data_IF_415910748726
#
_entry.id   IF_415910748726
#
_cell.length_a   1.000
_cell.length_b   1.000
_cell.length_c   1.000
_cell.angle_alpha   90.00
_cell.angle_beta   90.00
_cell.angle_gamma   90.00
#
_symmetry.space_group_name_H-M   'P 1'
#
loop_
_entity.id
_entity.type
_entity.pdbx_description
1 polymer ?
#
# COMPACT_ATOMS: atom_id res chain seq x y z
N UNK A 1 -27.64 -9.37 14.39
CA UNK A 1 -27.04 -8.38 12.88
C UNK A 1 -25.85 -8.27 13.04
N UNK A 2 -24.62 -9.09 12.48
CA UNK A 2 -23.49 -9.06 12.65
C UNK A 2 -22.81 -7.77 11.80
N UNK A 3 -22.92 -6.40 12.01
CA UNK A 3 -22.00 -5.43 11.06
C UNK A 3 -20.94 -5.97 10.49
N UNK A 4 -20.77 -6.30 9.08
CA UNK A 4 -19.77 -6.36 8.42
C UNK A 4 -18.77 -5.54 8.20
N UNK A 5 -17.61 -5.26 9.35
CA UNK A 5 -17.24 -4.16 9.28
C UNK A 5 -16.00 -3.92 8.15
N UNK A 6 -16.44 -2.92 7.51
CA UNK A 6 -15.75 -2.38 6.37
C UNK A 6 -14.43 -2.37 6.30
N UNK A 7 -13.99 -3.24 4.87
CA UNK A 7 -11.96 -3.29 4.87
C UNK A 7 -11.75 -1.75 4.93
N UNK A 8 -10.76 -1.31 5.46
CA UNK A 8 -9.87 -0.13 5.51
C UNK A 8 -8.91 -0.81 4.00
N UNK A 9 -9.26 -0.11 3.06
CA UNK A 9 -8.41 0.31 1.91
C UNK A 9 -7.61 1.15 2.06
N UNK A 10 -6.18 0.92 2.06
CA UNK A 10 -5.01 1.76 2.15
C UNK A 10 -4.41 1.71 0.61
N UNK A 11 -4.18 2.93 -0.35
CA UNK A 11 -3.57 3.19 -1.30
C UNK A 11 -2.11 3.85 -0.84
N UNK A 12 -1.09 2.57 -1.82
CA UNK A 12 0.25 3.22 -1.50
C UNK A 12 0.77 3.60 -2.84
N UNK A 13 1.35 4.60 -3.21
CA UNK A 13 2.01 5.15 -4.53
C UNK A 13 3.23 5.02 -4.63
N UNK A 14 3.61 4.12 -5.01
CA UNK A 14 4.80 3.13 -5.31
C UNK A 14 5.58 4.59 -6.22
N UNK A 15 6.84 5.26 -5.92
CA UNK A 15 7.90 5.93 -6.79
C UNK A 15 8.08 5.43 -7.90
N UNK A 16 8.50 5.57 -9.06
CA UNK A 16 9.21 4.61 -10.09
C UNK A 16 10.39 5.17 -10.26
N UNK A 17 10.94 5.71 -8.90
CA UNK A 17 12.60 5.76 -8.88
C UNK A 17 13.11 5.28 -7.90
N UNK A 18 12.15 3.79 -7.61
CA UNK A 18 12.71 2.83 -6.42
C UNK A 18 12.99 1.88 -7.43
N UNK A 19 12.28 1.57 -8.25
CA UNK A 19 13.01 0.75 -9.52
C UNK A 19 14.43 1.18 -10.26
N UNK A 20 15.25 2.38 -10.46
CA UNK A 20 15.92 2.84 -11.02
C UNK A 20 15.35 3.93 -11.93
N UNK A 21 16.95 4.15 -13.13
CA UNK A 21 16.53 5.12 -14.27
C UNK A 21 15.02 4.66 -15.25
N UNK A 22 14.96 3.61 -15.37
CA UNK A 22 13.98 3.22 -16.50
C UNK A 22 12.25 3.08 -15.64
N UNK A 23 12.86 3.65 -14.39
CA UNK A 23 11.55 2.56 -13.25
C UNK A 23 10.59 3.79 -13.48
N UNK A 24 10.19 4.33 -14.75
CA UNK A 24 8.70 5.07 -15.33
C UNK A 24 8.24 3.95 -16.05
N UNK A 25 8.92 3.43 -16.58
CA UNK A 25 8.64 2.20 -17.59
C UNK A 25 7.80 0.93 -16.95
N UNK A 26 8.55 0.35 -16.11
CA UNK A 26 8.07 -0.71 -15.40
C UNK A 26 6.92 -0.59 -14.03
N UNK A 27 6.74 0.50 -13.78
CA UNK A 27 6.14 1.04 -12.32
C UNK A 27 4.71 0.54 -12.40
N UNK A 28 4.08 0.28 -13.63
CA UNK A 28 2.77 -0.07 -13.68
C UNK A 28 2.38 -1.19 -13.81
N UNK A 29 3.91 -2.24 -14.20
CA UNK A 29 3.69 -3.90 -14.45
C UNK A 29 4.04 -3.99 -12.83
N UNK A 30 4.98 -3.48 -12.30
CA UNK A 30 5.56 -3.68 -11.04
C UNK A 30 4.87 -3.42 -9.85
N UNK A 31 3.67 -2.51 -9.93
CA UNK A 31 2.44 -2.91 -9.42
C UNK A 31 1.37 -3.45 -9.51
N UNK A 32 1.18 -4.42 -10.78
CA UNK A 32 0.32 -5.55 -11.15
C UNK A 32 0.85 -6.54 -10.14
N UNK A 33 2.19 -6.86 -10.54
CA UNK A 33 2.93 -7.74 -10.37
C UNK A 33 2.72 -8.05 -8.47
N UNK A 34 3.33 -7.27 -8.03
CA UNK A 34 3.40 -6.80 -6.34
C UNK A 34 1.90 -7.05 -5.48
N UNK A 35 1.03 -6.63 -6.35
CA UNK A 35 -0.29 -6.50 -5.47
C UNK A 35 -0.74 -8.13 -5.05
N UNK A 36 -1.14 -8.99 -5.50
CA UNK A 36 -1.22 -10.05 -5.00
C UNK A 36 -0.49 -11.03 -4.04
N UNK A 37 0.74 -10.30 -3.79
CA UNK A 37 1.91 -10.88 -3.18
C UNK A 37 1.65 -9.85 -2.03
N UNK A 38 1.45 -8.64 -2.19
CA UNK A 38 1.42 -7.89 -0.58
C UNK A 38 -0.19 -8.16 0.15
N UNK A 39 -0.69 -8.55 -1.09
CA UNK A 39 -2.46 -8.58 -0.49
C UNK A 39 -2.49 -10.05 0.15
N UNK A 40 -1.75 -10.68 0.21
CA UNK A 40 -1.64 -12.24 0.82
C UNK A 40 -1.21 -12.08 2.20
N UNK A 41 -0.63 -11.30 2.88
CA UNK A 41 0.46 -10.80 4.07
C UNK A 41 -0.20 -9.78 4.79
N UNK A 42 -1.73 -9.54 4.01
CA UNK A 42 -2.33 -8.46 4.96
C UNK A 42 -3.68 -8.39 5.45
N UNK A 43 -3.44 -8.05 7.52
CA UNK A 43 -4.10 -8.08 7.75
C UNK A 43 -5.76 -7.95 7.64
N UNK A 44 -6.76 -9.16 8.17
CA UNK A 44 -8.09 -8.62 7.80
C UNK A 44 -9.05 -7.76 7.97
N UNK A 45 -8.27 -6.92 8.49
CA UNK A 45 -9.05 -5.77 8.79
C UNK A 45 -8.63 -4.42 7.73
N UNK A 46 -7.74 -4.57 7.24
CA UNK A 46 -7.28 -3.60 5.70
C UNK A 46 -7.16 -4.47 4.47
N UNK A 47 -6.54 -3.65 3.37
CA UNK A 47 -6.17 -4.09 2.03
C UNK A 47 -5.29 -2.79 1.76
N UNK A 48 -3.95 -3.56 0.68
CA UNK A 48 -3.23 -2.64 0.99
C UNK A 48 -3.44 -2.28 -0.74
N UNK A 49 -3.44 -1.21 -1.43
CA UNK A 49 -3.75 -1.10 -3.07
C UNK A 49 -2.44 -0.27 -3.32
N UNK A 50 -1.99 -0.75 -4.48
CA UNK A 50 -0.58 -0.61 -4.82
C UNK A 50 -0.91 0.52 -6.18
N UNK A 51 -0.53 1.19 -6.40
CA UNK A 51 -0.06 2.16 -8.05
C UNK A 51 1.17 2.87 -7.98
N UNK A 52 0.98 3.11 -9.04
CA UNK A 52 2.23 4.34 -9.56
C UNK A 52 2.21 5.57 -9.04
N UNK A 53 2.82 5.94 -8.64
CA UNK A 53 2.91 7.22 -7.96
C UNK A 53 3.28 8.33 -9.11
N UNK A 54 2.95 8.65 -10.26
CA UNK A 54 3.11 9.65 -11.51
C UNK A 54 2.84 11.27 -10.83
N UNK A 55 1.82 11.45 -10.25
CA UNK A 55 1.77 12.69 -9.43
C UNK A 55 1.85 13.16 -8.20
N UNK A 56 3.06 13.51 -7.90
CA UNK A 56 3.91 14.18 -6.22
C UNK A 56 2.77 14.87 -5.50
N UNK A 57 1.65 15.25 -6.23
CA UNK A 57 0.59 16.38 -5.14
C UNK A 57 -0.03 15.46 -4.46
N UNK A 58 -0.22 14.13 -4.57
CA UNK A 58 -0.74 13.22 -4.23
C UNK A 58 0.10 12.74 -2.91
N UNK A 59 -0.81 12.50 -1.65
CA UNK A 59 0.18 11.58 -0.59
C UNK A 59 0.02 10.01 -0.91
N UNK A 60 1.31 9.94 -0.45
CA UNK A 60 2.04 8.40 -1.12
C UNK A 60 1.22 7.08 -0.43
N UNK A 61 0.56 7.48 1.22
CA UNK A 61 -0.32 6.83 1.93
C UNK A 61 -1.60 7.08 1.76
N UNK A 62 -2.85 7.05 1.26
CA UNK A 62 -4.03 7.63 1.30
C UNK A 62 -5.33 6.16 1.75
N UNK A 63 -5.76 6.31 3.19
CA UNK A 63 -7.10 5.58 3.92
C UNK A 63 -8.09 5.58 2.87
N UNK A 64 -9.16 4.85 2.28
CA UNK A 64 -10.40 4.62 2.24
C UNK A 64 -11.10 4.13 2.84
N UNK A 65 -12.37 4.26 3.27
CA UNK A 65 -13.56 3.50 4.08
C UNK A 65 -14.61 3.54 3.45
N UNK A 66 -15.46 2.02 2.43
CA UNK A 66 -16.61 2.28 1.69
C UNK A 66 -16.37 3.38 0.73
N UNK A 67 -15.27 3.42 -0.17
CA UNK A 67 -15.55 4.41 -0.98
C UNK A 67 -15.18 5.78 -0.47
N UNK A 68 -14.69 5.77 0.39
CA UNK A 68 -14.61 7.65 1.03
C UNK A 68 -13.59 8.16 1.76
N UNK A 69 -12.60 8.49 1.30
CA UNK A 69 -11.31 9.07 1.76
C UNK A 69 -11.10 9.89 3.22
N UNK A 70 -10.66 9.01 4.13
CA UNK A 70 -10.32 9.80 5.54
C UNK A 70 -9.07 10.48 5.61
N UNK A 71 -9.54 11.75 6.32
CA UNK A 71 -8.46 11.94 6.87
C UNK A 71 -7.13 11.84 7.53
N UNK A 72 -6.22 11.93 8.09
CA UNK A 72 -5.21 11.45 9.07
C UNK A 72 -5.51 10.89 10.74
N UNK A 73 -6.83 12.13 10.68
CA UNK A 73 -6.94 11.51 12.38
C UNK A 73 -8.26 10.67 12.57
N UNK A 74 -8.93 10.76 11.33
CA UNK A 74 -9.72 9.38 11.22
C UNK A 74 -8.87 7.73 10.48
N UNK A 75 -8.20 7.83 9.84
CA UNK A 75 -7.41 6.81 9.53
C UNK A 75 -6.65 6.36 10.83
N UNK A 76 -5.89 7.33 11.71
CA UNK A 76 -5.36 6.58 12.97
C UNK A 76 -6.35 6.51 13.94
N UNK A 77 -7.33 7.23 13.86
CA UNK A 77 -8.44 6.20 14.74
C UNK A 77 -9.12 4.59 14.44
N UNK A 78 -9.32 4.49 13.01
CA UNK A 78 -9.73 3.24 12.46
C UNK A 78 -8.37 1.99 12.88
N UNK A 79 -7.00 2.29 12.56
CA UNK A 79 -6.04 1.68 12.73
C UNK A 79 -5.98 1.24 14.40
N UNK A 80 -5.98 2.28 15.47
CA UNK A 80 -6.18 2.53 16.77
C UNK A 80 -7.18 0.89 17.14
N UNK A 81 -8.71 1.01 16.20
CA UNK A 81 -9.22 -0.08 16.57
C UNK A 81 -8.59 -1.64 16.60
N UNK A 82 -8.08 -1.68 15.78
CA UNK A 82 -7.04 -3.18 15.75
C UNK A 82 -5.45 -3.21 16.15
N UNK A 83 -5.23 -2.43 17.43
CA UNK A 83 -3.82 -2.01 17.69
C UNK A 83 -3.06 -1.56 16.79
N UNK A 84 -3.29 -1.55 15.12
CA UNK A 84 -2.21 -1.03 14.48
C UNK A 84 -1.64 0.56 14.67
N UNK A 85 -0.82 -0.06 14.33
CA UNK A 85 0.23 1.48 14.11
C UNK A 85 0.62 1.59 12.41
N UNK A 86 -0.26 2.79 11.83
CA UNK A 86 -0.02 2.72 10.10
C UNK A 86 1.59 3.07 9.86
N UNK A 87 2.75 3.64 10.74
CA UNK A 87 3.53 3.73 10.61
C UNK A 87 4.56 2.84 10.34
N UNK A 88 4.40 1.56 10.94
CA UNK A 88 4.69 0.35 11.39
C UNK A 88 4.68 -0.61 10.18
N UNK A 89 3.12 -0.17 10.11
CA UNK A 89 2.54 -0.87 8.94
C UNK A 89 3.51 -0.70 7.17
N UNK A 90 3.77 0.60 7.34
CA UNK A 90 4.53 1.34 6.11
C UNK A 90 5.68 0.78 6.38
N UNK A 91 6.22 1.01 7.03
CA UNK A 91 8.02 0.25 7.38
C UNK A 91 7.75 -1.47 6.69
N UNK A 92 7.11 -1.99 7.50
CA UNK A 92 7.05 -3.59 7.18
C UNK A 92 6.87 -3.58 5.66
N UNK A 93 5.85 -2.91 5.15
CA UNK A 93 4.98 -2.72 3.84
C UNK A 93 6.68 -2.70 2.57
N UNK A 94 7.20 -1.74 2.78
CA UNK A 94 8.56 -0.93 2.41
C UNK A 94 9.56 -2.00 2.20
N UNK A 95 9.49 -2.70 3.45
CA UNK A 95 10.45 -3.94 3.41
C UNK A 95 10.21 -4.89 2.25
N UNK A 96 9.25 -5.36 2.03
CA UNK A 96 8.30 -6.13 1.31
C UNK A 96 8.65 -5.78 0.03
N UNK A 97 8.27 -4.44 -0.34
CA UNK A 97 8.58 -4.00 -1.52
C UNK A 97 10.06 -4.06 -2.34
N UNK A 98 10.87 -3.57 -1.53
CA UNK A 98 12.46 -4.00 -1.71
C UNK A 98 12.70 -5.07 -2.18
N UNK A 99 11.72 -6.42 -1.81
CA UNK A 99 12.10 -7.85 -1.98
C UNK A 99 11.66 -8.19 -3.44
N UNK A 100 10.44 -7.41 -3.30
CA UNK A 100 10.01 -7.77 -4.73
C UNK A 100 10.44 -7.02 -5.92
N UNK A 101 11.14 -6.09 -5.39
CA UNK A 101 11.83 -5.30 -6.68
C UNK A 101 13.25 -5.93 -7.46
N UNK A 102 13.61 -7.04 -6.26
CA UNK A 102 14.80 -7.58 -6.38
C UNK A 102 14.17 -8.82 -7.84
N UNK A 103 13.25 -9.27 -6.42
CA UNK A 103 12.23 -10.65 -7.11
C UNK A 103 11.90 -9.95 -8.81
N UNK A 104 11.26 -9.21 -8.65
CA UNK A 104 10.34 -8.38 -10.15
C UNK A 104 11.77 -8.44 -11.23
N UNK A 105 13.14 -8.06 -11.29
CA UNK A 105 13.65 -7.86 -11.74
C UNK A 105 14.79 -9.19 -11.90
N UNK A 106 14.86 -9.74 -10.98
CA UNK A 106 15.31 -11.56 -11.26
C UNK A 106 17.01 -11.27 -10.40
N UNK A 107 16.92 -10.17 -9.87
CA UNK A 107 17.96 -10.43 -9.02
C UNK A 107 18.06 -11.10 -7.30
N UNK A 108 19.03 -11.75 -7.70
CA UNK A 108 19.13 -12.55 -6.18
C UNK A 108 20.56 -12.73 -5.68
#
# INVERSE_FOLDING_TARGET
MTATTAILEVIYRVEPGCLGPQGADYIEDFCKFSQPLVTSHTAGFMRWILVPRFDKSLPEMQCTLAGRSLNPAQAARYFALYQANADDLEAELNEQLTLLIDQYFGRW
#
